data_IF_033414486591
#
_entry.id   IF_033414486591
#
_cell.length_a   1.000
_cell.length_b   1.000
_cell.length_c   1.000
_cell.angle_alpha   90.00
_cell.angle_beta   90.00
_cell.angle_gamma   90.00
#
_symmetry.space_group_name_H-M   'P 1'
#
loop_
_entity.id
_entity.type
_entity.pdbx_description
1 polymer ?
#
# COMPACT_ATOMS: atom_id res chain seq x y z
N UNK A 1 2.62 0.12 26.11
CA UNK A 1 1.79 -0.11 24.93
C UNK A 1 3.02 0.45 23.88
N UNK A 2 4.23 -0.29 23.10
CA UNK A 2 5.04 0.44 22.21
C UNK A 2 3.79 0.77 20.70
N UNK A 3 3.48 1.86 20.38
CA UNK A 3 3.34 2.08 19.79
C UNK A 3 4.18 1.72 18.23
N UNK A 4 3.44 0.76 17.08
CA UNK A 4 3.82 0.16 16.04
C UNK A 4 4.24 1.25 14.89
N UNK A 5 5.68 1.62 14.98
CA UNK A 5 6.65 2.24 13.41
C UNK A 5 6.25 1.73 12.16
N UNK A 6 4.59 2.16 11.66
CA UNK A 6 4.16 1.72 10.41
C UNK A 6 5.75 2.06 9.56
N UNK A 7 5.90 2.78 9.32
CA UNK A 7 7.12 3.57 8.10
C UNK A 7 8.24 2.21 8.80
N UNK A 8 8.47 2.21 9.45
CA UNK A 8 9.30 1.55 9.84
C UNK A 8 9.47 -0.15 9.56
N UNK A 9 8.06 -0.82 9.89
CA UNK A 9 7.43 -1.94 9.08
C UNK A 9 7.40 -2.15 7.81
N UNK A 10 7.02 -1.32 6.90
CA UNK A 10 6.95 -0.74 5.53
C UNK A 10 8.34 -1.00 5.12
N UNK A 11 9.10 -0.65 5.36
CA UNK A 11 10.83 -0.64 5.01
C UNK A 11 11.35 -1.16 5.15
N UNK A 12 11.30 -2.29 6.20
CA UNK A 12 11.98 -3.41 6.61
C UNK A 12 11.06 -4.39 5.38
N UNK A 13 9.94 -4.55 5.30
CA UNK A 13 8.99 -5.41 3.99
C UNK A 13 9.82 -5.36 3.12
N UNK A 14 9.20 -4.11 2.67
CA UNK A 14 10.07 -3.54 1.27
C UNK A 14 11.63 -4.14 1.01
N UNK A 15 12.22 -4.18 1.77
CA UNK A 15 14.25 -4.01 2.21
C UNK A 15 13.91 -5.37 1.85
N UNK A 16 13.19 -6.46 2.78
CA UNK A 16 12.73 -8.04 2.64
C UNK A 16 12.41 -8.30 0.96
N UNK A 17 11.60 -7.57 0.54
CA UNK A 17 10.69 -7.97 -0.52
C UNK A 17 11.89 -7.93 -2.01
N UNK A 18 12.23 -6.69 -1.52
CA UNK A 18 13.35 -6.82 -2.82
C UNK A 18 13.99 -7.54 -3.08
N UNK A 19 14.96 -8.74 -2.19
CA UNK A 19 15.57 -9.81 -2.60
C UNK A 19 14.91 -10.88 -3.19
N UNK A 20 14.11 -10.53 -4.07
CA UNK A 20 12.69 -11.46 -4.18
C UNK A 20 12.31 -10.31 -5.61
N UNK A 21 12.55 -9.51 -5.99
CA UNK A 21 12.19 -8.52 -6.51
C UNK A 21 12.64 -7.95 -8.33
N UNK A 22 13.06 -8.80 -9.21
CA UNK A 22 13.20 -8.17 -10.40
C UNK A 22 11.45 -8.65 -10.65
N UNK A 23 11.12 -7.52 -11.19
CA UNK A 23 9.58 -7.65 -12.22
C UNK A 23 9.85 -7.78 -13.37
N UNK A 24 9.59 -9.07 -13.75
CA UNK A 24 9.49 -9.11 -15.17
C UNK A 24 8.44 -8.52 -16.64
N UNK A 25 8.59 -8.17 -17.56
CA UNK A 25 7.94 -7.86 -18.51
C UNK A 25 6.40 -8.51 -18.67
N UNK A 26 5.63 -7.84 -18.81
CA UNK A 26 4.24 -8.87 -18.82
C UNK A 26 3.49 -9.33 -17.71
N UNK A 27 4.18 -8.99 -16.60
CA UNK A 27 3.53 -9.74 -15.33
C UNK A 27 2.20 -8.83 -14.95
N UNK A 28 1.36 -9.06 -14.27
CA UNK A 28 0.57 -8.44 -13.46
C UNK A 28 0.41 -8.00 -12.22
N UNK A 29 0.37 -6.47 -12.02
CA UNK A 29 -0.09 -6.77 -10.67
C UNK A 29 -1.18 -5.75 -10.15
N UNK A 30 -1.25 -6.09 -9.05
CA UNK A 30 -2.90 -5.62 -8.43
C UNK A 30 -2.34 -4.65 -6.90
N UNK A 31 -2.99 -3.70 -6.91
CA UNK A 31 -3.09 -2.83 -5.77
C UNK A 31 -4.21 -2.51 -5.14
N UNK A 32 -4.15 -2.45 -3.75
CA UNK A 32 -4.60 -2.43 -2.88
C UNK A 32 -4.50 -1.62 -0.96
N UNK A 33 -5.35 -1.34 -0.76
CA UNK A 33 -5.24 -0.82 0.85
C UNK A 33 -6.02 -1.32 1.90
N UNK A 34 -5.00 -2.24 2.05
CA UNK A 34 -5.72 -2.94 3.54
C UNK A 34 -5.58 -2.26 4.72
N UNK A 35 -6.84 -1.83 5.31
CA UNK A 35 -6.50 -1.02 6.72
C UNK A 35 -6.16 -2.05 8.03
N UNK A 36 -4.99 -2.00 8.80
CA UNK A 36 -4.69 -2.51 9.74
C UNK A 36 -5.51 -2.14 11.20
N UNK A 37 -6.37 -2.64 11.38
CA UNK A 37 -7.65 -2.78 12.62
C UNK A 37 -6.77 -2.13 13.84
N UNK A 38 -5.87 -2.66 14.10
CA UNK A 38 -4.93 -2.87 15.44
C UNK A 38 -4.76 -0.91 15.72
N UNK A 39 -4.44 0.12 15.07
CA UNK A 39 -4.03 1.49 15.15
C UNK A 39 -5.20 2.47 15.45
N UNK A 40 -6.22 2.27 15.80
CA UNK A 40 -7.25 3.32 16.16
C UNK A 40 -6.81 3.70 17.73
N UNK A 41 -6.33 4.80 17.89
CA UNK A 41 -6.18 6.02 18.99
C UNK A 41 -7.43 6.44 19.50
N UNK A 42 -8.32 6.12 20.16
CA UNK A 42 -9.34 6.95 20.48
C UNK A 42 -10.86 6.13 20.11
N UNK A 43 -10.95 5.33 20.75
CA UNK A 43 -12.17 4.51 19.69
C UNK A 43 -13.36 5.21 20.44
N UNK A 44 -13.18 6.36 21.39
CA UNK A 44 -14.54 7.21 21.58
C UNK A 44 -14.67 8.61 21.53
N UNK A 45 -13.78 8.81 19.80
CA UNK A 45 -14.12 10.13 18.88
C UNK A 45 -14.72 9.51 18.06
N UNK A 46 -15.39 10.49 17.06
CA UNK A 46 -15.72 10.62 15.86
C UNK A 46 -14.34 10.80 14.76
N UNK A 47 -13.23 10.50 15.33
CA UNK A 47 -12.05 10.83 14.33
C UNK A 47 -10.97 10.12 14.60
N UNK A 48 -11.15 8.58 14.21
CA UNK A 48 -10.30 7.77 14.49
C UNK A 48 -9.31 7.78 13.12
N UNK A 49 -7.84 7.87 13.54
CA UNK A 49 -7.04 8.08 13.11
C UNK A 49 -6.99 6.19 12.57
N UNK A 50 -6.63 5.38 11.60
CA UNK A 50 -6.31 4.70 11.04
C UNK A 50 -5.12 4.49 10.33
N UNK A 51 -4.25 3.61 10.06
CA UNK A 51 -3.02 3.42 9.50
C UNK A 51 -3.38 1.95 8.38
N UNK A 52 -3.21 2.20 7.52
CA UNK A 52 -3.78 1.42 5.95
C UNK A 52 -2.34 0.98 5.29
N UNK A 53 -2.24 -0.25 4.97
CA UNK A 53 -1.15 -0.79 3.88
C UNK A 53 -1.73 -0.79 2.84
N UNK A 54 -1.06 0.38 1.79
CA UNK A 54 -1.42 0.17 0.10
C UNK A 54 -0.46 -1.02 -0.70
N UNK A 55 -0.80 -2.41 -0.57
CA UNK A 55 0.44 -3.10 -1.04
C UNK A 55 -0.21 -3.74 -2.70
N UNK A 56 1.27 -3.68 -2.72
CA UNK A 56 0.92 -3.98 -4.78
C UNK A 56 1.89 -5.42 -4.71
N UNK A 57 0.47 -6.40 -5.33
CA UNK A 57 0.55 -7.67 -5.33
C UNK A 57 1.14 -8.25 -7.12
N UNK A 58 2.43 -8.95 -6.95
CA UNK A 58 2.26 -10.00 -8.53
C UNK A 58 1.40 -11.11 -8.16
N UNK A 59 0.58 -10.92 -9.56
CA UNK A 59 -0.58 -11.96 -9.57
C UNK A 59 0.59 -13.72 -10.06
N UNK A 60 1.69 -13.23 -10.79
CA UNK A 60 1.82 -14.07 -11.40
C UNK A 60 3.28 -14.58 -10.58
N UNK A 61 3.77 -14.35 -9.79
CA UNK A 61 4.78 -14.31 -8.11
C UNK A 61 3.89 -14.73 -7.30
N UNK A 62 2.65 -14.38 -7.24
CA UNK A 62 1.66 -15.06 -5.72
C UNK A 62 2.10 -14.05 -4.33
N UNK A 63 2.97 -13.54 -4.36
CA UNK A 63 3.97 -12.65 -3.27
C UNK A 63 3.44 -11.00 -3.53
N UNK A 64 3.42 -9.84 -2.32
CA UNK A 64 3.39 -8.81 -2.19
C UNK A 64 4.87 -7.95 -2.65
N UNK A 65 5.32 -7.38 -3.54
CA UNK A 65 6.41 -6.94 -4.01
C UNK A 65 6.84 -5.37 -3.23
N UNK A 66 5.46 -4.64 -2.87
CA UNK A 66 6.04 -3.23 -1.77
C UNK A 66 4.91 -3.07 -1.43
N UNK A 67 4.87 -2.71 0.02
CA UNK A 67 3.76 -1.69 0.64
C UNK A 67 4.24 -0.15 1.05
N UNK A 68 2.89 0.11 1.59
CA UNK A 68 3.22 1.89 1.41
C UNK A 68 2.27 2.11 2.60
N UNK A 69 2.43 2.28 3.62
CA UNK A 69 1.79 3.30 4.84
C UNK A 69 0.81 4.23 4.45
N UNK A 70 -0.53 4.39 4.70
CA UNK A 70 -1.76 5.36 4.46
C UNK A 70 -2.02 5.64 5.69
N UNK A 71 -1.63 7.22 6.48
CA UNK A 71 -2.78 7.68 7.52
C UNK A 71 -4.30 8.28 6.92
N UNK A 72 -5.39 7.93 7.06
CA UNK A 72 -6.56 8.54 6.09
C UNK A 72 -6.44 9.98 6.48
N UNK A 73 -6.17 10.57 7.56
CA UNK A 73 -6.13 12.04 7.49
C UNK A 73 -5.03 13.02 6.77
N UNK A 74 -4.41 12.43 6.60
CA UNK A 74 -3.39 13.05 5.81
C UNK A 74 -2.63 13.03 4.30
N UNK A 75 -3.55 11.78 3.72
CA UNK A 75 -2.74 11.27 2.60
C UNK A 75 -4.23 10.64 1.64
N UNK A 76 -4.22 10.33 0.69
CA UNK A 76 -5.55 9.95 0.15
C UNK A 76 -5.08 8.28 -0.52
N UNK A 77 -5.73 7.76 -0.46
CA UNK A 77 -4.96 6.27 -1.09
C UNK A 77 -4.54 6.61 -2.28
N UNK A 78 -5.21 7.56 -3.07
CA UNK A 78 -4.33 7.56 -4.61
C UNK A 78 -3.20 8.52 -4.34
N UNK A 79 -3.08 8.92 -3.49
CA UNK A 79 -1.84 9.91 -3.85
C UNK A 79 -0.68 8.15 -3.21
N UNK A 80 -0.99 7.92 -2.03
CA UNK A 80 -0.24 6.25 -1.65
C UNK A 80 0.08 5.77 -3.01
N UNK A 81 -0.82 5.05 -3.52
CA UNK A 81 -0.49 4.73 -4.88
C UNK A 81 0.17 5.02 -5.53
N UNK A 82 0.21 6.49 -6.55
CA UNK A 82 1.24 7.42 -7.32
C UNK A 82 2.36 7.27 -6.89
N UNK A 83 3.38 7.49 -5.24
CA UNK A 83 3.83 7.39 -4.66
C UNK A 83 4.61 5.89 -4.74
N UNK A 84 3.70 4.96 -4.53
CA UNK A 84 4.09 3.39 -4.85
C UNK A 84 4.62 2.92 -5.91
N UNK A 85 3.60 3.43 -7.22
CA UNK A 85 4.18 3.77 -8.40
C UNK A 85 5.28 3.99 -8.83
N UNK A 86 5.50 5.46 -8.58
CA UNK A 86 6.51 6.34 -7.99
C UNK A 86 8.17 5.11 -8.11
N UNK A 87 7.82 4.91 -7.03
CA UNK A 87 8.64 4.07 -5.65
C UNK A 87 9.10 2.89 -6.72
N UNK A 88 8.60 2.30 -7.35
CA UNK A 88 8.47 0.80 -8.03
C UNK A 88 9.00 0.85 -9.31
N UNK A 89 8.92 1.51 -10.02
CA UNK A 89 9.00 2.41 -11.95
C UNK A 89 8.67 0.87 -12.57
N UNK A 90 7.55 0.20 -12.16
CA UNK A 90 7.18 -0.56 -12.99
C UNK A 90 7.23 -0.75 -14.28
N UNK A 91 8.15 -1.08 -15.35
CA UNK A 91 8.40 -0.88 -16.72
C UNK A 91 7.09 -1.92 -17.82
N UNK A 92 6.67 -2.38 -18.42
CA UNK A 92 6.09 -3.44 -19.31
C UNK A 92 5.35 -4.22 -18.68
N UNK A 93 4.70 -3.65 -17.34
CA UNK A 93 3.60 -4.50 -16.81
C UNK A 93 2.23 -4.21 -16.95
N UNK A 94 1.17 -5.12 -16.53
CA UNK A 94 -0.49 -4.67 -16.18
C UNK A 94 -0.31 -4.57 -15.10
N UNK A 95 -1.56 -3.35 -14.50
CA UNK A 95 -1.83 -2.89 -13.27
C UNK A 95 -3.32 -3.26 -13.09
N UNK A 96 -3.79 -3.42 -12.49
CA UNK A 96 -5.52 -3.35 -11.73
C UNK A 96 -4.90 -2.45 -10.40
N UNK A 97 -5.73 -1.79 -9.95
CA UNK A 97 -6.45 -0.63 -8.56
C UNK A 97 -7.86 -1.43 -8.27
N UNK A 98 -7.87 -1.38 -7.12
CA UNK A 98 -9.14 -1.43 -6.59
C UNK A 98 -10.22 -0.81 -6.71
N UNK A 99 -11.43 -0.42 -7.18
CA UNK A 99 -12.26 0.70 -7.29
C UNK A 99 -12.64 1.77 -5.99
N UNK A 100 -11.92 1.76 -4.74
CA UNK A 100 -12.15 2.53 -4.03
C UNK A 100 -11.21 4.09 -4.46
N UNK A 101 -10.04 3.39 -5.61
CA UNK A 101 -9.51 4.85 -6.26
C UNK A 101 -10.26 5.43 -6.93
N UNK A 102 -11.58 5.05 -7.82
CA UNK A 102 -12.40 5.82 -8.52
C UNK A 102 -12.97 7.02 -7.70
N UNK A 103 -12.63 7.79 -7.79
CA UNK A 103 -13.29 9.38 -7.23
C UNK A 103 -14.66 9.77 -8.52
N UNK A 104 -15.42 9.17 -7.55
CA UNK A 104 -17.20 9.89 -8.52
C UNK A 104 -16.40 11.31 -8.25
N UNK A 105 -16.31 11.77 -10.33
CA UNK A 105 -16.61 13.42 -9.98
C UNK A 105 -17.97 14.08 -9.70
N UNK A 106 -18.24 14.39 -8.37
CA UNK A 106 -19.60 15.53 -8.56
C UNK A 106 -18.99 16.67 -8.86
#
# INVERSE_FOLDING_TARGET
>A
MQQLDFQALATAFNDWAQTYSELEPGEWLAMDGKSIKSSVTDYSQAEQNFVSLVSLFSHQRGVVQAVMPMENKLQSEQEVVRLLLAAVEPRGVGITLDALHTQKNT
#
